data_IF_160785745399
#
_entry.id   IF_160785745399
#
_cell.length_a   1.000
_cell.length_b   1.000
_cell.length_c   1.000
_cell.angle_alpha   90.00
_cell.angle_beta   90.00
_cell.angle_gamma   90.00
#
_symmetry.space_group_name_H-M   'P 1'
#
loop_
_entity.id
_entity.type
_entity.pdbx_description
1 polymer ?
#
# COMPACT_ATOMS: atom_id res chain seq x y z
N UNK A 1 -33.62 -26.95 67.94
CA UNK A 1 -32.14 -25.97 67.37
C UNK A 1 -31.48 -26.09 65.97
N UNK A 2 -31.69 -27.29 65.71
CA UNK A 2 -31.32 -27.97 64.67
C UNK A 2 -31.62 -26.93 63.01
N UNK A 3 -33.22 -27.08 63.08
CA UNK A 3 -33.96 -25.96 62.04
C UNK A 3 -33.36 -24.45 61.70
N UNK A 4 -33.65 -24.01 62.92
CA UNK A 4 -32.91 -22.55 62.65
C UNK A 4 -31.52 -22.44 62.46
N UNK A 5 -30.65 -23.25 62.57
CA UNK A 5 -29.75 -23.47 61.81
C UNK A 5 -29.11 -23.41 60.40
N UNK A 6 -29.87 -24.87 59.84
CA UNK A 6 -30.46 -25.25 58.99
C UNK A 6 -30.82 -23.92 57.49
N UNK A 7 -31.99 -22.87 58.27
CA UNK A 7 -32.91 -22.14 57.18
C UNK A 7 -31.60 -20.52 57.72
N UNK A 8 -30.44 -20.66 58.29
CA UNK A 8 -29.62 -19.48 58.23
C UNK A 8 -28.31 -19.77 57.45
N UNK A 9 -28.01 -20.70 57.07
CA UNK A 9 -27.25 -21.71 56.12
C UNK A 9 -27.35 -21.46 54.93
N UNK A 10 -29.08 -21.93 54.46
CA UNK A 10 -29.41 -21.41 53.37
C UNK A 10 -29.58 -20.35 52.86
N UNK A 11 -29.91 -19.30 53.77
CA UNK A 11 -30.74 -18.42 53.72
C UNK A 11 -28.89 -17.01 53.40
N UNK A 12 -27.84 -17.57 53.44
CA UNK A 12 -27.03 -17.24 53.28
C UNK A 12 -26.36 -17.76 52.09
N UNK A 13 -26.30 -19.34 51.94
CA UNK A 13 -26.07 -19.63 50.48
C UNK A 13 -26.26 -19.17 49.23
N UNK A 14 -28.01 -18.59 49.71
CA UNK A 14 -28.77 -17.88 48.60
C UNK A 14 -28.08 -16.19 47.91
N UNK A 15 -27.16 -15.99 49.51
CA UNK A 15 -27.22 -14.60 49.28
C UNK A 15 -25.79 -14.47 48.67
N UNK A 16 -24.77 -15.39 49.07
CA UNK A 16 -23.89 -15.59 48.32
C UNK A 16 -23.66 -15.96 46.85
N UNK A 17 -24.71 -16.83 46.09
CA UNK A 17 -25.10 -17.19 44.93
C UNK A 17 -25.56 -16.23 43.85
N UNK A 18 -26.38 -15.06 44.11
CA UNK A 18 -26.91 -14.33 44.08
C UNK A 18 -25.71 -12.75 43.71
N UNK A 19 -25.10 -12.69 44.89
CA UNK A 19 -23.45 -11.39 45.09
C UNK A 19 -22.61 -12.34 43.45
N UNK A 20 -22.62 -13.54 44.26
CA UNK A 20 -21.16 -14.67 42.53
C UNK A 20 -21.83 -13.78 41.10
N UNK A 21 -23.19 -13.89 41.24
CA UNK A 21 -23.87 -14.37 39.54
C UNK A 21 -23.62 -12.62 39.06
N UNK A 22 -24.16 -11.54 40.24
CA UNK A 22 -24.16 -10.05 40.00
C UNK A 22 -22.85 -9.42 39.55
N UNK A 23 -21.28 -10.05 40.16
CA UNK A 23 -20.49 -9.68 39.93
C UNK A 23 -19.76 -10.35 39.04
N UNK A 24 -20.33 -11.35 38.92
CA UNK A 24 -20.06 -12.14 37.13
C UNK A 24 -20.22 -11.57 35.70
N UNK A 25 -22.00 -11.05 36.46
CA UNK A 25 -22.63 -10.38 34.71
C UNK A 25 -21.70 -9.22 35.04
N UNK A 26 -21.61 -8.07 36.00
CA UNK A 26 -20.61 -6.87 35.78
C UNK A 26 -19.41 -7.41 35.09
N UNK A 27 -18.32 -8.38 35.82
CA UNK A 27 -17.13 -8.52 35.23
C UNK A 27 -17.25 -8.72 33.57
N UNK A 28 -18.34 -9.71 33.00
CA UNK A 28 -19.14 -10.30 31.19
C UNK A 28 -18.94 -8.99 31.28
N UNK A 29 -20.27 -8.17 30.94
CA UNK A 29 -20.00 -6.60 30.45
C UNK A 29 -18.85 -5.93 30.36
N UNK A 30 -17.82 -5.86 31.32
CA UNK A 30 -16.69 -4.58 31.08
C UNK A 30 -15.87 -5.38 30.45
N UNK A 31 -15.64 -6.76 30.27
CA UNK A 31 -14.46 -7.91 29.40
C UNK A 31 -14.83 -8.24 28.19
N UNK A 32 -16.15 -7.61 27.94
CA UNK A 32 -16.30 -8.58 26.39
C UNK A 32 -16.27 -7.09 25.64
N UNK A 33 -15.46 -5.70 26.48
CA UNK A 33 -15.14 -4.76 25.50
C UNK A 33 -13.97 -4.50 25.48
N UNK A 34 -12.92 -5.23 26.41
CA UNK A 34 -11.43 -5.43 26.26
C UNK A 34 -11.63 -6.85 24.87
N UNK A 35 -12.05 -7.98 25.16
CA UNK A 35 -11.72 -8.72 24.26
C UNK A 35 -12.35 -9.06 23.12
N UNK A 36 -13.44 -7.86 22.34
CA UNK A 36 -13.42 -7.38 21.50
C UNK A 36 -12.69 -7.02 21.05
N UNK A 37 -11.93 -5.77 21.81
CA UNK A 37 -10.48 -5.13 21.46
C UNK A 37 -9.02 -5.56 21.25
N UNK A 38 -8.93 -6.70 22.07
CA UNK A 38 -7.92 -7.57 21.35
C UNK A 38 -8.15 -8.97 20.48
N UNK A 39 -9.36 -9.10 20.11
CA UNK A 39 -9.47 -9.43 19.03
C UNK A 39 -9.35 -8.56 17.45
N UNK A 40 -9.83 -7.63 17.67
CA UNK A 40 -9.61 -5.91 16.45
C UNK A 40 -8.05 -6.15 16.14
N UNK A 41 -7.07 -5.91 17.08
CA UNK A 41 -5.31 -5.89 17.23
C UNK A 41 -5.13 -6.82 16.45
N UNK A 42 -5.52 -8.30 16.63
CA UNK A 42 -4.72 -9.54 16.36
C UNK A 42 -5.21 -9.53 14.43
N UNK A 43 -6.79 -9.20 14.59
CA UNK A 43 -6.97 -9.38 13.15
C UNK A 43 -6.40 -8.13 12.40
N UNK A 44 -6.32 -6.93 13.11
CA UNK A 44 -5.61 -5.76 11.97
C UNK A 44 -3.80 -6.01 11.83
N UNK A 45 -3.28 -6.59 12.80
CA UNK A 45 -1.82 -7.07 12.96
C UNK A 45 -1.66 -8.10 11.53
N UNK A 46 -2.65 -9.09 11.99
CA UNK A 46 -2.97 -9.93 10.70
C UNK A 46 -2.66 -9.40 9.52
N UNK A 47 -3.04 -8.43 9.24
CA UNK A 47 -3.27 -7.84 7.47
C UNK A 47 -2.69 -6.91 7.22
N UNK A 48 -1.90 -6.08 8.27
CA UNK A 48 -1.18 -4.91 8.21
C UNK A 48 0.08 -5.35 7.37
N UNK A 49 0.63 -5.91 7.90
CA UNK A 49 2.45 -6.17 7.67
C UNK A 49 2.61 -6.68 6.18
N UNK A 50 1.72 -7.65 5.93
CA UNK A 50 1.49 -8.20 4.06
C UNK A 50 1.06 -6.72 3.63
N UNK A 51 -0.48 -6.00 3.72
CA UNK A 51 -0.47 -4.60 3.20
C UNK A 51 0.51 -3.62 3.06
N UNK A 52 1.37 -3.57 4.32
CA UNK A 52 2.24 -2.48 4.35
C UNK A 52 3.39 -3.32 3.05
N UNK A 53 4.12 -4.91 3.44
CA UNK A 53 4.76 -4.93 2.08
C UNK A 53 4.82 -4.92 0.68
N UNK A 54 2.83 -4.80 0.68
CA UNK A 54 2.92 -4.56 -0.56
C UNK A 54 2.67 -3.21 -1.37
N UNK A 55 2.50 -2.35 -0.32
CA UNK A 55 2.47 -0.92 -0.54
C UNK A 55 4.02 -0.12 -1.01
N UNK A 56 5.45 -0.66 -0.30
CA UNK A 56 6.23 -0.64 -0.16
C UNK A 56 6.68 -1.31 -1.75
N UNK A 57 6.27 -2.47 -2.14
CA UNK A 57 6.85 -3.45 -3.71
C UNK A 57 6.05 -2.25 -4.36
N UNK A 58 4.56 -1.50 -4.25
CA UNK A 58 4.33 -0.63 -5.61
C UNK A 58 5.06 0.41 -5.34
N UNK A 59 5.26 1.26 -4.25
CA UNK A 59 6.06 2.10 -4.52
C UNK A 59 7.33 2.38 -4.99
N UNK A 60 8.48 1.25 -4.82
CA UNK A 60 9.26 0.79 -5.20
C UNK A 60 9.50 1.02 -7.31
N UNK A 61 8.42 -0.35 -7.53
CA UNK A 61 7.89 -0.26 -8.64
C UNK A 61 8.10 1.18 -9.31
N UNK A 62 7.03 1.97 -8.58
CA UNK A 62 7.02 3.33 -9.81
C UNK A 62 7.77 4.25 -9.20
N UNK A 63 9.03 4.34 -8.31
CA UNK A 63 9.99 4.88 -8.36
C UNK A 63 11.12 4.20 -9.56
N UNK A 64 10.81 3.04 -10.03
CA UNK A 64 11.65 2.25 -10.93
C UNK A 64 11.32 2.27 -12.29
N UNK A 65 9.95 2.71 -12.44
CA UNK A 65 9.05 3.27 -13.80
C UNK A 65 9.72 4.68 -14.54
N UNK A 66 9.75 5.19 -13.18
CA UNK A 66 9.69 7.22 -13.36
C UNK A 66 11.53 7.44 -13.49
N UNK A 67 12.32 6.58 -12.67
CA UNK A 67 13.93 7.63 -12.39
C UNK A 67 14.37 6.63 -13.26
N UNK A 68 14.17 4.98 -13.34
CA UNK A 68 15.38 4.50 -13.82
C UNK A 68 14.83 3.85 -15.15
N UNK A 69 13.98 4.42 -15.92
CA UNK A 69 13.80 3.73 -17.37
C UNK A 69 13.09 2.45 -17.01
N UNK A 70 12.64 2.19 -16.49
CA UNK A 70 12.13 0.69 -16.45
C UNK A 70 11.10 0.36 -17.14
N UNK A 71 10.24 1.63 -17.40
CA UNK A 71 9.29 1.56 -18.42
C UNK A 71 9.51 1.88 -19.69
N UNK A 72 10.79 1.61 -20.06
CA UNK A 72 11.33 2.11 -21.77
C UNK A 72 11.28 0.36 -21.68
N UNK A 73 11.53 -0.44 -20.91
CA UNK A 73 11.87 -2.22 -21.21
C UNK A 73 10.40 -2.61 -21.41
N UNK A 74 9.23 -1.59 -21.23
CA UNK A 74 7.29 -2.10 -22.12
C UNK A 74 7.54 -1.47 -23.56
N UNK A 75 8.78 -1.51 -23.95
CA UNK A 75 8.77 -0.90 -25.53
C UNK A 75 9.85 -1.91 -26.31
N UNK A 76 10.97 -2.23 -25.33
CA UNK A 76 12.25 -2.75 -25.92
C UNK A 76 11.19 -4.30 -26.62
N UNK A 77 11.59 -4.14 -28.09
CA UNK A 77 11.13 -5.40 -28.81
C UNK A 77 11.89 -6.44 -29.20
N UNK A 78 13.59 -5.87 -28.66
CA UNK A 78 14.76 -6.60 -29.05
C UNK A 78 14.80 -7.90 -27.83
N UNK A 79 14.06 -7.40 -26.85
CA UNK A 79 13.86 -8.63 -26.01
C UNK A 79 12.24 -8.84 -25.88
N UNK A 80 12.08 -9.47 -26.38
CA UNK A 80 10.13 -10.21 -25.81
C UNK A 80 9.99 -10.68 -24.35
N UNK A 81 11.01 -11.42 -24.21
CA UNK A 81 10.96 -12.03 -22.51
C UNK A 81 11.18 -11.16 -21.43
N UNK A 82 11.91 -10.08 -21.48
CA UNK A 82 12.19 -8.89 -20.97
C UNK A 82 10.85 -8.19 -20.57
N UNK A 83 10.13 -7.96 -21.99
CA UNK A 83 9.21 -6.71 -22.22
C UNK A 83 8.20 -7.54 -21.85
N UNK A 84 8.01 -8.63 -21.76
CA UNK A 84 6.51 -9.57 -21.29
C UNK A 84 6.71 -9.50 -19.47
N UNK A 85 7.86 -9.56 -19.50
CA UNK A 85 8.11 -9.76 -17.70
C UNK A 85 8.00 -8.73 -17.19
N UNK A 86 8.63 -7.30 -17.72
CA UNK A 86 8.01 -5.85 -17.38
C UNK A 86 6.81 -5.42 -16.88
N UNK A 87 6.12 -5.68 -18.25
CA UNK A 87 4.47 -5.59 -18.16
C UNK A 87 3.63 -6.52 -16.82
N UNK A 88 4.03 -8.08 -17.13
CA UNK A 88 3.43 -8.71 -16.31
C UNK A 88 3.63 -8.29 -14.50
N UNK A 89 4.64 -8.27 -14.53
CA UNK A 89 5.52 -7.94 -12.92
C UNK A 89 5.00 -6.81 -12.42
N UNK A 90 5.02 -5.52 -13.50
CA UNK A 90 3.98 -4.57 -12.96
C UNK A 90 2.55 -4.33 -12.81
N UNK A 91 1.81 -5.25 -13.76
CA UNK A 91 0.41 -5.90 -13.19
C UNK A 91 0.43 -6.29 -12.14
N UNK A 92 0.96 -7.61 -11.76
CA UNK A 92 1.17 -8.38 -10.40
C UNK A 92 1.48 -7.15 -8.87
N UNK A 93 2.66 -6.50 -9.16
CA UNK A 93 2.39 -5.18 -8.00
C UNK A 93 1.40 -4.42 -7.41
N UNK A 94 0.32 -4.00 -8.87
CA UNK A 94 -0.87 -3.48 -8.65
C UNK A 94 -1.75 -4.39 -7.82
N UNK A 95 -1.82 -5.83 -8.56
CA UNK A 95 -2.51 -6.32 -8.12
C UNK A 95 -2.63 -7.30 -6.71
N UNK A 96 -1.56 -7.32 -6.28
CA UNK A 96 -1.10 -7.18 -4.57
C UNK A 96 -1.38 -6.56 -3.86
N UNK A 97 -1.01 -5.08 -4.49
CA UNK A 97 -1.36 -4.02 -3.68
C UNK A 97 -3.33 -3.94 -3.20
N UNK A 98 -3.75 -4.46 -4.17
CA UNK A 98 -5.32 -4.20 -4.50
C UNK A 98 -6.28 -5.21 -3.85
N UNK A 99 -5.75 -6.55 -3.91
CA UNK A 99 -5.84 -7.84 -3.11
C UNK A 99 -5.45 -7.00 -1.52
N UNK A 100 -4.41 -7.00 -1.19
CA UNK A 100 -4.29 -6.66 0.52
C UNK A 100 -5.62 -5.34 0.85
N UNK A 101 -5.72 -4.42 0.08
CA UNK A 101 -6.30 -3.69 0.44
C UNK A 101 -7.75 -3.83 0.04
N UNK A 102 -8.15 -4.95 -0.88
CA UNK A 102 -9.40 -5.63 -0.61
C UNK A 102 -9.71 -6.46 0.49
N UNK A 103 -8.87 -7.36 0.69
CA UNK A 103 -9.06 -7.75 2.15
C UNK A 103 -9.09 -6.74 3.03
N UNK A 104 -8.25 -5.55 3.33
CA UNK A 104 -7.99 -5.00 4.30
C UNK A 104 -9.55 -4.49 4.66
N UNK A 105 -10.55 -3.83 3.62
CA UNK A 105 -11.49 -3.03 3.63
C UNK A 105 -12.72 -4.58 3.78
N UNK A 106 -12.47 -5.52 2.99
CA UNK A 106 -13.48 -6.45 3.55
C UNK A 106 -13.56 -6.94 5.29
N UNK A 107 -12.65 -7.14 5.51
CA UNK A 107 -12.66 -7.54 7.10
C UNK A 107 -12.69 -6.20 8.02
N UNK A 108 -12.17 -5.07 7.80
CA UNK A 108 -12.29 -3.66 8.29
C UNK A 108 -13.62 -3.16 8.27
N UNK A 109 -14.55 -3.18 7.48
CA UNK A 109 -15.70 -2.84 7.35
C UNK A 109 -16.84 -3.40 8.46
N UNK A 110 -16.52 -4.46 9.06
CA UNK A 110 -16.76 -5.01 10.47
C UNK A 110 -16.22 -4.46 11.65
N UNK A 111 -15.15 -3.46 11.46
CA UNK A 111 -14.66 -2.81 12.69
C UNK A 111 -15.12 -1.74 12.20
N UNK A 112 -15.56 -0.93 11.28
CA UNK A 112 -15.92 0.57 11.35
C UNK A 112 -17.26 0.88 12.56
N UNK A 113 -17.84 0.07 13.14
CA UNK A 113 -18.74 0.89 14.33
C UNK A 113 -17.99 1.39 15.51
N UNK A 114 -16.25 1.00 15.60
CA UNK A 114 -15.20 0.99 16.64
C UNK A 114 -14.39 1.82 16.45
N UNK A 115 -13.85 2.47 15.35
CA UNK A 115 -12.92 3.20 15.74
C UNK A 115 -12.82 4.65 15.59
N UNK A 116 -12.11 5.07 16.40
CA UNK A 116 -12.30 6.11 17.04
C UNK A 116 -11.20 7.23 15.96
N UNK A 117 -11.76 8.56 15.96
CA UNK A 117 -10.73 9.42 14.58
C UNK A 117 -9.49 9.22 15.59
N UNK A 118 -8.46 9.26 14.92
CA UNK A 118 -7.37 9.11 15.00
C UNK A 118 -6.59 7.87 15.48
N UNK A 119 -7.24 6.54 15.40
CA UNK A 119 -6.60 5.40 15.75
C UNK A 119 -5.70 5.22 14.58
N UNK A 120 -4.95 4.43 14.32
CA UNK A 120 -3.94 3.71 13.32
C UNK A 120 -4.67 3.06 12.57
N UNK A 121 -5.49 2.68 12.80
CA UNK A 121 -6.55 1.77 12.11
C UNK A 121 -7.42 2.58 11.05
N UNK A 122 -7.54 3.57 11.43
CA UNK A 122 -8.45 5.12 10.58
C UNK A 122 -7.40 5.77 9.46
N UNK A 123 -6.14 5.90 10.12
CA UNK A 123 -5.15 6.35 9.41
C UNK A 123 -4.51 5.87 8.03
N UNK A 124 -4.52 4.34 8.20
CA UNK A 124 -4.53 3.69 7.49
C UNK A 124 -5.76 3.66 5.95
N UNK A 125 -6.71 3.80 6.29
CA UNK A 125 -8.09 3.54 5.41
C UNK A 125 -8.14 4.54 5.07
N UNK A 126 -7.86 6.08 5.62
CA UNK A 126 -7.56 7.25 4.97
C UNK A 126 -6.75 7.00 4.44
N UNK A 127 -5.51 6.84 4.61
CA UNK A 127 -3.94 6.86 3.60
C UNK A 127 -4.27 5.78 2.41
N UNK A 128 -5.23 4.58 1.93
CA UNK A 128 -5.49 3.36 1.34
C UNK A 128 -6.94 4.72 0.86
N UNK A 129 -7.75 4.93 0.56
CA UNK A 129 -8.70 6.28 0.35
C UNK A 129 -7.49 7.25 -0.67
N UNK A 130 -6.64 7.85 -0.17
CA UNK A 130 -6.00 8.62 -0.86
C UNK A 130 -5.10 8.08 -2.15
N UNK A 131 -4.43 7.36 -1.71
CA UNK A 131 -4.08 6.09 -2.85
C UNK A 131 -4.90 6.03 -3.97
N UNK A 132 -5.92 5.30 -3.44
CA UNK A 132 -7.28 5.51 -4.92
C UNK A 132 -7.39 6.12 -5.22
N UNK A 133 -8.03 7.95 -4.85
CA UNK A 133 -7.86 8.68 -5.43
C UNK A 133 -6.90 9.18 -6.29
N UNK A 134 -5.60 9.20 -5.95
CA UNK A 134 -4.66 9.34 -6.48
C UNK A 134 -4.75 8.62 -8.27
N UNK A 135 -4.74 7.51 -8.02
CA UNK A 135 -4.91 6.11 -8.91
C UNK A 135 -6.24 6.48 -9.99
N UNK A 136 -7.16 7.01 -9.33
CA UNK A 136 -8.71 7.22 -9.79
C UNK A 136 -8.82 8.28 -10.55
N UNK A 137 -7.69 9.76 -9.89
CA UNK A 137 -8.09 11.16 -10.81
C UNK A 137 -6.94 11.40 -11.70
N UNK A 138 -5.59 10.73 -11.69
CA UNK A 138 -5.30 10.43 -12.54
C UNK A 138 -4.69 11.94 -13.14
N UNK A 139 -3.23 12.27 -12.56
CA UNK A 139 -2.82 13.65 -13.43
C UNK A 139 -2.97 13.74 -14.65
N UNK A 140 -2.86 12.98 -15.60
CA UNK A 140 -2.94 13.01 -16.67
C UNK A 140 -4.02 12.21 -16.74
N UNK A 141 -5.12 11.96 -18.04
CA UNK A 141 -5.67 11.18 -18.63
C UNK A 141 -5.60 10.12 -19.35
N UNK A 142 -4.15 9.47 -18.82
CA UNK A 142 -3.57 8.27 -19.37
C UNK A 142 -2.78 7.44 -18.60
N UNK A 143 -2.70 7.97 -17.46
CA UNK A 143 -2.21 6.70 -16.27
C UNK A 143 -3.75 7.04 -15.41
N UNK A 144 -4.46 6.37 -15.21
CA UNK A 144 -6.24 6.59 -15.09
C UNK A 144 -6.68 5.18 -14.48
N UNK A 145 -6.66 4.36 -13.43
CA UNK A 145 -7.24 3.64 -12.78
C UNK A 145 -8.86 3.69 -12.04
N UNK A 146 -9.91 3.48 -12.61
CA UNK A 146 -11.32 3.80 -12.43
C UNK A 146 -11.72 2.60 -11.27
N UNK A 147 -12.21 2.98 -9.77
CA UNK A 147 -12.87 2.56 -8.74
C UNK A 147 -13.56 1.76 -8.88
N UNK A 148 -13.88 1.26 -10.12
CA UNK A 148 -14.45 -0.38 -10.32
C UNK A 148 -13.46 -1.46 -10.68
N UNK A 149 -12.89 -0.92 -11.75
CA UNK A 149 -11.80 -1.52 -11.90
C UNK A 149 -10.62 -1.98 -11.01
N UNK A 150 -10.20 -0.77 -9.92
CA UNK A 150 -9.59 -1.24 -8.51
C UNK A 150 -10.08 -2.39 -7.67
N UNK A 151 -11.26 -2.05 -7.78
CA UNK A 151 -12.47 -3.17 -6.67
C UNK A 151 -12.05 -5.01 -7.22
N UNK A 152 -12.31 -4.91 -8.98
CA UNK A 152 -12.57 -6.02 -9.94
C UNK A 152 -10.99 -6.39 -9.62
N UNK A 153 -9.74 -5.71 -9.80
CA UNK A 153 -8.17 -6.44 -9.62
C UNK A 153 -8.07 -6.68 -8.17
N UNK A 154 -8.70 -5.92 -7.01
CA UNK A 154 -8.71 -6.89 -5.45
C UNK A 154 -9.03 -8.09 -5.48
N UNK A 155 -10.27 -8.04 -6.00
CA UNK A 155 -11.62 -9.07 -5.97
C UNK A 155 -10.75 -10.19 -6.62
N UNK A 156 -10.65 -10.25 -8.08
CA UNK A 156 -9.92 -11.04 -9.28
C UNK A 156 -8.76 -12.05 -8.20
N UNK A 157 -7.65 -11.18 -7.53
CA UNK A 157 -6.50 -11.27 -7.38
C UNK A 157 -6.27 -11.96 -5.78
N UNK A 158 -7.36 -12.06 -5.04
CA UNK A 158 -7.46 -12.45 -3.84
C UNK A 158 -8.07 -13.86 -4.09
N UNK A 159 -7.57 -14.99 -3.25
CA UNK A 159 -7.74 -16.19 -3.68
C UNK A 159 -7.82 -16.59 -2.05
N UNK A 160 -8.58 -17.79 -1.12
CA UNK A 160 -8.69 -18.28 -0.10
C UNK A 160 -7.74 -18.99 0.01
N UNK A 161 -6.59 -18.98 1.23
CA UNK A 161 -5.88 -19.89 1.93
C UNK A 161 -5.91 -21.14 1.91
N UNK A 162 -5.17 -22.37 1.25
CA UNK A 162 -5.55 -23.77 0.77
C UNK A 162 -5.23 -24.49 2.31
N UNK A 163 -4.84 -23.70 3.35
CA UNK A 163 -4.62 -24.34 4.33
C UNK A 163 -6.45 -24.81 5.20
N UNK A 164 -7.57 -24.67 4.49
CA UNK A 164 -8.63 -24.54 5.30
C UNK A 164 -9.22 -23.70 6.38
N UNK A 165 -8.46 -22.40 6.77
CA UNK A 165 -8.31 -21.73 7.94
C UNK A 165 -9.41 -20.33 7.36
N UNK A 166 -10.16 -20.56 6.00
CA UNK A 166 -10.80 -19.13 5.48
C UNK A 166 -9.76 -17.88 5.69
N UNK A 167 -8.79 -18.11 5.36
CA UNK A 167 -8.31 -16.46 5.06
C UNK A 167 -7.71 -16.34 4.06
N UNK A 168 -8.38 -14.97 3.82
CA UNK A 168 -7.59 -14.39 2.64
C UNK A 168 -6.06 -13.88 2.15
N UNK A 169 -5.67 -14.32 0.75
CA UNK A 169 -4.61 -13.94 0.96
C UNK A 169 -4.37 -13.59 -0.95
N UNK A 170 -3.66 -13.05 -1.21
CA UNK A 170 -3.08 -12.52 -2.56
C UNK A 170 -2.34 -13.65 -3.47
N UNK A 171 -3.45 -14.21 -4.68
CA UNK A 171 -2.78 -14.75 -5.69
C UNK A 171 -0.98 -14.25 -5.91
N UNK A 172 -0.24 -15.66 -5.71
CA UNK A 172 0.84 -15.72 -5.74
C UNK A 172 1.66 -15.51 -7.35
N UNK A 173 2.73 -15.25 -7.54
CA UNK A 173 3.37 -14.47 -9.08
C UNK A 173 3.38 -15.42 -9.97
N UNK A 174 3.66 -16.95 -10.02
CA UNK A 174 3.37 -18.08 -10.48
C UNK A 174 2.05 -18.13 -10.96
N UNK A 175 1.19 -18.55 -10.10
CA UNK A 175 -0.29 -18.29 -10.62
C UNK A 175 -1.03 -17.20 -10.94
N UNK A 176 -0.17 -16.25 -10.95
CA UNK A 176 -0.99 -14.87 -12.07
C UNK A 176 -0.11 -15.24 -13.07
N UNK A 177 0.93 -15.12 -13.11
CA UNK A 177 1.69 -15.75 -14.41
C UNK A 177 0.63 -16.65 -15.40
N UNK A 178 0.24 -18.12 -14.81
CA UNK A 178 -0.30 -18.77 -15.12
C UNK A 178 -2.20 -18.19 -15.92
N UNK A 179 -2.57 -17.43 -14.97
CA UNK A 179 -3.66 -17.01 -15.23
C UNK A 179 -3.17 -15.85 -16.14
N UNK A 180 -3.09 -15.15 -15.85
CA UNK A 180 -2.03 -14.27 -17.36
C UNK A 180 -2.43 -14.75 -18.59
N UNK A 181 -1.47 -16.27 -18.71
CA UNK A 181 -1.22 -16.21 -19.94
C UNK A 181 -2.95 -17.35 -20.55
N UNK A 182 -3.75 -17.67 -19.23
CA UNK A 182 -4.86 -18.68 -19.79
C UNK A 182 -6.24 -18.31 -19.88
N UNK A 183 -6.63 -17.03 -18.96
CA UNK A 183 -7.44 -16.16 -19.22
C UNK A 183 -7.48 -14.85 -19.66
N UNK A 184 -7.39 -14.36 -20.91
CA UNK A 184 -7.95 -13.17 -21.43
C UNK A 184 -8.42 -12.30 -20.77
N UNK A 185 -10.08 -12.74 -20.10
CA UNK A 185 -10.98 -11.79 -19.37
C UNK A 185 -10.15 -11.71 -18.37
N UNK A 186 -9.63 -12.37 -17.59
CA UNK A 186 -8.37 -11.98 -16.34
C UNK A 186 -7.48 -10.58 -16.91
N UNK A 187 -6.96 -11.21 -17.59
CA UNK A 187 -6.09 -9.81 -18.76
C UNK A 187 -6.73 -8.58 -18.76
N UNK A 188 -8.04 -8.80 -19.28
CA UNK A 188 -8.44 -7.29 -19.76
C UNK A 188 -8.86 -5.88 -18.44
N UNK A 189 -8.72 -6.54 -17.12
CA UNK A 189 -8.92 -5.71 -15.98
C UNK A 189 -7.34 -5.21 -16.39
N UNK A 190 -6.42 -5.93 -16.22
CA UNK A 190 -5.07 -4.62 -16.17
C UNK A 190 -4.86 -3.92 -17.79
N UNK A 191 -5.47 -4.10 -17.65
CA UNK A 191 -5.90 -2.71 -19.50
C UNK A 191 -5.12 -1.65 -18.91
N UNK A 192 -5.61 -1.26 -17.93
CA UNK A 192 -5.56 0.73 -17.71
C UNK A 192 -4.07 0.82 -17.23
N UNK A 193 -3.61 -0.23 -16.49
CA UNK A 193 -2.11 -0.49 -15.92
C UNK A 193 -1.09 -0.60 -17.07
N UNK A 194 -1.61 -1.10 -18.14
CA UNK A 194 -0.85 -2.02 -19.39
C UNK A 194 -0.54 -0.61 -20.46
N UNK A 195 -1.69 -0.02 -20.55
CA UNK A 195 -1.99 1.23 -21.46
C UNK A 195 -1.44 2.49 -20.46
N UNK A 196 -1.31 2.56 -19.58
CA UNK A 196 -0.45 3.71 -19.16
C UNK A 196 0.82 3.46 -19.15
N UNK A 197 1.02 2.12 -18.88
CA UNK A 197 2.41 1.88 -18.95
C UNK A 197 3.02 2.18 -20.52
N UNK A 198 2.81 1.80 -21.22
CA UNK A 198 3.05 2.22 -22.80
C UNK A 198 3.39 3.37 -23.40
N UNK A 199 1.79 4.56 -22.58
CA UNK A 199 2.05 5.87 -22.59
C UNK A 199 3.26 6.80 -21.16
N UNK A 200 3.65 5.96 -20.33
CA UNK A 200 5.16 6.39 -19.73
C UNK A 200 6.16 6.67 -20.40
N UNK A 201 6.45 4.88 -21.11
CA UNK A 201 7.28 4.69 -21.56
C UNK A 201 7.83 5.34 -22.86
N UNK A 202 6.41 5.79 -23.65
CA UNK A 202 6.92 6.67 -24.94
C UNK A 202 7.06 7.94 -24.37
N UNK A 203 6.35 8.71 -23.33
CA UNK A 203 6.66 9.95 -22.71
C UNK A 203 8.63 10.31 -22.70
N UNK A 204 8.70 9.20 -22.09
CA UNK A 204 10.45 9.08 -21.35
C UNK A 204 11.20 9.23 -22.75
N UNK A 205 11.16 7.50 -23.68
CA UNK A 205 11.77 7.76 -25.19
C UNK A 205 11.58 9.83 -25.84
N UNK A 206 10.22 10.18 -25.83
CA UNK A 206 10.50 11.57 -26.36
C UNK A 206 10.97 12.63 -25.73
N UNK A 207 11.34 12.66 -24.67
CA UNK A 207 12.69 13.36 -23.86
C UNK A 207 13.67 12.84 -23.84
N UNK A 208 14.19 11.96 -24.05
CA UNK A 208 15.36 11.68 -24.19
C UNK A 208 16.13 11.52 -25.66
N UNK A 209 15.01 11.81 -26.64
CA UNK A 209 15.44 12.04 -28.27
C UNK A 209 16.11 12.84 -28.45
N UNK A 210 17.80 12.86 -28.72
CA UNK A 210 18.37 13.99 -29.04
C UNK A 210 18.31 15.23 -30.36
N UNK A 211 17.66 14.41 -31.01
CA UNK A 211 16.91 15.34 -32.04
C UNK A 211 15.85 16.46 -31.66
N UNK A 212 15.41 16.74 -30.02
CA UNK A 212 14.95 18.15 -29.46
C UNK A 212 15.87 18.63 -28.89
N UNK A 213 17.10 17.59 -28.44
CA UNK A 213 18.22 18.92 -28.06
C UNK A 213 19.09 19.89 -28.99
N UNK A 214 19.16 19.32 -30.62
CA UNK A 214 19.45 19.73 -31.59
C UNK A 214 18.88 21.49 -31.73
N UNK A 215 17.16 21.27 -31.65
CA UNK A 215 16.71 22.40 -32.06
C UNK A 215 16.64 23.57 -30.80
N UNK A 216 16.87 22.99 -29.89
CA UNK A 216 17.41 24.11 -28.68
C UNK A 216 19.13 24.83 -28.59
N UNK A 217 19.75 24.14 -29.16
CA UNK A 217 21.59 24.70 -29.18
C UNK A 217 21.94 24.89 -30.58
N UNK A 218 20.97 25.05 -31.41
CA UNK A 218 21.70 26.46 -32.36
C UNK A 218 21.91 28.10 -31.87
N UNK A 219 22.15 28.09 -30.61
CA UNK A 219 22.86 29.11 -29.99
C UNK A 219 24.04 28.91 -29.16
N UNK A 220 24.59 28.95 -30.11
CA UNK A 220 26.46 29.25 -29.56
C UNK A 220 26.59 28.66 -28.89
N UNK A 221 27.68 27.56 -28.50
CA UNK A 221 28.56 27.01 -27.46
C UNK A 221 29.15 25.90 -27.84
N UNK A 222 30.98 26.31 -27.62
CA UNK A 222 31.70 25.26 -27.98
C UNK A 222 31.93 24.11 -27.59
N UNK A 223 31.94 22.82 -28.37
CA UNK A 223 32.31 21.71 -28.09
C UNK A 223 33.54 20.86 -26.70
N UNK A 224 32.87 21.13 -25.57
CA UNK A 224 33.75 21.15 -24.01
C UNK A 224 33.12 20.85 -22.87
N UNK A 225 31.74 21.31 -22.86
CA UNK A 225 31.38 21.08 -21.61
C UNK A 225 30.05 20.18 -21.73
N UNK A 226 29.93 19.08 -22.50
CA UNK A 226 28.42 18.71 -22.41
C UNK A 226 28.62 17.57 -21.58
N UNK A 227 29.41 16.65 -20.63
CA UNK A 227 29.32 16.24 -19.32
C UNK A 227 29.47 16.41 -18.76
N UNK A 228 29.26 17.83 -18.20
CA UNK A 228 29.35 18.17 -16.90
C UNK A 228 27.76 19.15 -16.62
N UNK A 229 26.82 19.36 -18.07
CA UNK A 229 26.20 20.04 -17.71
C UNK A 229 24.70 18.73 -17.26
N UNK A 230 24.67 17.73 -18.51
CA UNK A 230 23.82 16.80 -17.50
C UNK A 230 23.35 16.33 -16.34
N UNK A 231 24.08 16.17 -15.91
CA UNK A 231 24.47 16.15 -14.03
C UNK A 231 23.86 17.52 -13.22
N UNK A 232 24.39 18.59 -13.50
CA UNK A 232 23.64 20.42 -13.12
C UNK A 232 22.07 20.24 -13.22
N UNK A 233 21.68 20.19 -14.63
CA UNK A 233 20.71 21.06 -15.11
C UNK A 233 19.03 19.58 -14.21
N UNK A 234 18.95 18.91 -13.72
CA UNK A 234 18.23 18.08 -12.78
C UNK A 234 18.59 18.84 -11.57
N UNK A 235 19.51 19.10 -11.31
CA UNK A 235 19.57 19.55 -10.00
C UNK A 235 19.17 21.35 -9.64
N UNK A 236 19.00 22.05 -10.39
CA UNK A 236 18.98 23.11 -10.94
C UNK A 236 17.37 23.43 -10.89
N UNK A 237 16.56 22.66 -11.83
CA UNK A 237 15.35 22.80 -11.95
C UNK A 237 14.10 22.56 -10.91
N UNK A 238 14.87 22.45 -9.56
CA UNK A 238 14.32 22.09 -8.26
C UNK A 238 14.10 23.85 -7.42
N UNK A 239 14.92 24.78 -7.86
CA UNK A 239 15.02 25.86 -7.25
C UNK A 239 14.94 27.13 -7.61
N UNK A 240 14.38 27.54 -8.91
CA UNK A 240 13.85 28.81 -9.19
C UNK A 240 13.09 28.65 -10.38
N UNK A 241 11.71 29.47 -10.22
CA UNK A 241 10.21 29.34 -10.85
C UNK A 241 8.84 28.21 -10.66
N UNK A 242 8.92 28.59 -9.08
CA UNK A 242 7.53 28.04 -8.68
C UNK A 242 7.11 28.86 -7.34
N UNK A 243 8.10 30.08 -7.09
CA UNK A 243 7.34 30.88 -6.42
C UNK A 243 6.84 32.19 -6.82
N UNK A 244 5.32 32.08 -7.17
CA UNK A 244 4.09 32.95 -7.07
C UNK A 244 2.60 31.80 -7.65
N UNK A 245 1.55 31.96 -7.21
CA UNK A 245 0.77 30.90 -7.52
C UNK A 245 0.26 29.82 -7.47
N UNK A 246 0.57 29.13 -6.40
CA UNK A 246 -0.31 27.51 -6.44
C UNK A 246 -0.64 27.22 -5.08
N UNK A 247 -2.30 26.90 -4.78
CA UNK A 247 -2.97 27.00 -3.82
C UNK A 247 -2.66 25.87 -2.94
N UNK A 248 -2.85 26.13 -1.73
CA UNK A 248 -2.20 24.51 -0.62
C UNK A 248 -2.83 23.58 -1.25
N UNK A 249 -2.33 22.70 -1.17
CA UNK A 249 -2.97 21.03 -1.72
C UNK A 249 -1.26 20.08 -2.30
N UNK A 250 -0.13 20.55 -2.16
CA UNK A 250 0.89 19.49 -2.35
C UNK A 250 1.76 18.97 -1.64
N UNK A 251 1.46 19.06 -0.38
CA UNK A 251 2.33 19.10 0.29
C UNK A 251 2.08 17.62 1.41
N UNK A 252 1.94 16.27 0.89
CA UNK A 252 2.00 14.85 1.70
C UNK A 252 2.06 13.91 1.08
N UNK A 253 3.13 14.10 -0.16
CA UNK A 253 3.99 13.07 -0.91
C UNK A 253 5.25 13.14 -0.26
N UNK A 254 5.45 14.50 -0.16
CA UNK A 254 7.01 14.47 0.49
C UNK A 254 7.42 14.74 1.84
N UNK A 255 5.80 14.74 2.39
CA UNK A 255 5.94 14.76 4.27
C UNK A 255 5.33 13.24 4.81
N UNK A 256 5.37 12.50 3.99
CA UNK A 256 4.68 11.11 5.07
C UNK A 256 6.52 10.83 4.82
N UNK A 257 7.80 11.14 3.83
CA UNK A 257 8.95 10.16 3.99
C UNK A 257 9.64 10.59 4.84
N UNK A 258 9.38 12.53 4.83
CA UNK A 258 10.54 13.17 5.71
C UNK A 258 9.96 12.94 7.04
N UNK A 259 9.13 12.22 7.84
CA UNK A 259 8.13 11.65 8.86
C UNK A 259 8.68 10.24 9.44
N UNK A 260 8.52 9.70 8.25
CA UNK A 260 9.42 8.09 8.14
C UNK A 260 10.65 8.10 8.96
N UNK A 261 11.50 8.78 8.28
CA UNK A 261 13.02 9.09 8.48
C UNK A 261 13.97 9.82 9.43
N UNK A 262 12.85 10.52 10.10
CA UNK A 262 12.70 11.09 11.64
C UNK A 262 12.98 10.49 12.96
N UNK A 263 12.19 10.01 13.05
CA UNK A 263 11.46 8.23 14.11
C UNK A 263 12.57 7.16 13.64
N UNK A 264 13.75 6.75 12.92
CA UNK A 264 14.50 6.06 13.26
C UNK A 264 16.31 6.29 14.19
N UNK A 265 15.95 7.38 14.47
CA UNK A 265 17.86 8.06 14.38
C UNK A 265 17.62 7.64 15.80
N UNK A 266 17.39 6.53 16.98
CA UNK A 266 17.76 6.66 18.33
C UNK A 266 17.58 5.05 18.93
N UNK A 267 18.31 4.34 18.11
CA UNK A 267 18.70 3.19 18.83
C UNK A 267 20.57 3.19 18.70
N UNK A 268 21.07 2.90 19.76
CA UNK A 268 22.72 2.80 19.62
C UNK A 268 23.46 1.48 19.13
N UNK A 269 24.13 2.14 18.05
CA UNK A 269 25.08 0.79 18.06
C UNK A 269 26.39 1.10 18.88
N UNK A 270 26.82 0.52 20.23
CA UNK A 270 27.72 0.33 20.72
C UNK A 270 28.27 -0.94 20.53
N UNK A 271 29.65 -0.76 20.02
CA UNK A 271 30.66 -1.71 19.77
C UNK A 271 30.77 -3.11 19.41
N UNK A 272 30.73 -3.36 18.33
CA UNK A 272 31.61 -4.57 18.15
C UNK A 272 32.53 -4.74 16.66
N UNK A 273 33.89 -4.55 16.98
CA UNK A 273 34.78 -4.65 15.77
C UNK A 273 36.46 -5.07 17.13
N UNK A 274 36.86 -6.14 17.11
CA UNK A 274 38.21 -6.49 16.72
C UNK A 274 38.58 -8.28 16.26
N UNK A 275 38.99 -7.71 15.56
CA UNK A 275 39.46 -9.27 15.08
C UNK A 275 40.24 -9.03 13.53
N UNK A 276 41.90 -8.83 13.07
CA UNK A 276 42.30 -8.92 12.44
C UNK A 276 42.84 -8.08 10.88
#
# INVERSE_FOLDING_TARGET
>A
MVDVVSIVVAALALLGTIAQAALSAWFGIYSEGQKRKSALQSTFSKYHDPLHIAADDLSSKLINLIDYGFASLALNEEEPELQAYAITHTCFVFAQFFAWAHIFRRDTVFLRPHTTTGSPGAEVILLLSRIREVLRSGHTKKFRILSGIQSAIGEISTIDSQEGDGQLRCIGYAAFCEKWTTDPSFRAWFRPITDGLYVIAQNLVDVLDPGQIHSAAEGHCRPGQIAQMCICNTAKRTDSDEEKSFGRSSYIGVWLIKKVKANDGRIGMSGFNKCT
#
